data_IF_301279052308
#
_entry.id   IF_301279052308
#
_cell.length_a   1.000
_cell.length_b   1.000
_cell.length_c   1.000
_cell.angle_alpha   90.00
_cell.angle_beta   90.00
_cell.angle_gamma   90.00
#
_symmetry.space_group_name_H-M   'P 1'
#
loop_
_entity.id
_entity.type
_entity.pdbx_description
1 polymer ?
#
# COMPACT_ATOMS: atom_id res chain seq x y z
N UNK A 1 9.85 14.33 -15.01
CA UNK A 1 7.92 13.91 -14.38
C UNK A 1 7.47 13.21 -15.52
N UNK A 2 7.34 11.45 -15.83
CA UNK A 2 6.39 11.21 -17.04
C UNK A 2 5.16 11.69 -16.38
N UNK A 3 4.09 11.60 -17.61
CA UNK A 3 2.18 11.61 -16.53
C UNK A 3 2.00 11.28 -18.23
N UNK A 4 0.95 10.14 -17.65
CA UNK A 4 0.06 9.41 -18.22
C UNK A 4 -1.60 9.85 -18.07
N UNK A 5 -2.45 9.92 -19.50
CA UNK A 5 -3.76 10.33 -19.28
C UNK A 5 -4.75 9.53 -19.79
N UNK A 6 -5.59 8.68 -18.92
CA UNK A 6 -6.43 7.25 -18.53
C UNK A 6 -7.14 7.03 -17.53
N UNK A 7 -8.13 6.26 -17.75
CA UNK A 7 -8.98 5.90 -16.30
C UNK A 7 -8.13 4.82 -15.64
N UNK A 8 -6.82 4.40 -16.27
CA UNK A 8 -6.42 3.40 -15.44
C UNK A 8 -4.71 3.29 -15.21
N UNK A 9 -3.82 3.13 -14.83
CA UNK A 9 -2.26 3.23 -14.71
C UNK A 9 -1.56 2.65 -13.99
N UNK A 10 -1.08 1.22 -14.64
CA UNK A 10 0.11 0.72 -13.87
C UNK A 10 1.21 0.88 -13.26
N UNK A 11 1.70 1.04 -12.53
CA UNK A 11 3.40 1.32 -12.16
C UNK A 11 4.21 0.14 -12.13
N UNK A 12 3.71 -0.68 -11.97
CA UNK A 12 4.75 -2.10 -12.68
C UNK A 12 4.64 -2.43 -10.89
N UNK A 13 5.81 -3.64 -11.39
CA UNK A 13 6.18 -4.19 -10.00
C UNK A 13 6.51 -3.54 -8.51
N UNK A 14 6.45 -3.79 -7.10
CA UNK A 14 7.52 -3.34 -6.04
C UNK A 14 8.91 -3.60 -6.14
N UNK A 15 9.27 -2.46 -5.91
CA UNK A 15 10.81 -1.86 -5.93
C UNK A 15 11.33 -2.59 -5.40
N UNK A 16 11.07 -3.18 -3.69
CA UNK A 16 11.88 -3.93 -3.21
C UNK A 16 11.09 -5.55 -2.34
N UNK A 17 11.85 -6.42 -1.70
CA UNK A 17 11.11 -7.00 -0.78
C UNK A 17 11.20 -8.65 -1.69
N UNK A 18 10.87 -9.72 -0.98
CA UNK A 18 10.38 -11.15 -1.40
C UNK A 18 9.78 -11.55 -2.16
N UNK A 19 8.86 -10.83 -2.35
CA UNK A 19 7.45 -11.42 -3.06
C UNK A 19 7.41 -10.00 -3.99
N UNK A 20 8.56 -9.61 -4.81
CA UNK A 20 8.23 -8.72 -5.62
C UNK A 20 7.82 -9.23 -6.92
N UNK A 21 8.16 -10.20 -7.69
CA UNK A 21 7.64 -10.97 -8.69
C UNK A 21 6.43 -11.06 -8.87
N UNK A 22 5.26 -10.27 -9.44
CA UNK A 22 4.12 -10.69 -9.54
C UNK A 22 3.23 -9.96 -8.94
N UNK A 23 3.96 -9.03 -8.20
CA UNK A 23 3.28 -7.57 -7.54
C UNK A 23 3.01 -6.61 -8.31
N UNK A 24 2.05 -5.80 -7.64
CA UNK A 24 1.65 -4.55 -9.30
C UNK A 24 1.23 -3.18 -7.89
N UNK A 25 1.33 -2.30 -8.12
CA UNK A 25 0.80 -0.89 -7.77
C UNK A 25 -0.20 -0.60 -9.15
N UNK A 26 -1.31 -0.15 -8.85
CA UNK A 26 -2.13 0.31 -10.18
C UNK A 26 -3.35 1.35 -9.29
N UNK A 27 -3.72 2.11 -10.47
CA UNK A 27 -4.46 3.16 -10.01
C UNK A 27 -6.17 2.64 -10.99
N UNK A 28 -7.21 2.75 -10.76
CA UNK A 28 -8.24 3.65 -11.49
C UNK A 28 -9.57 4.03 -11.02
N UNK A 29 -9.80 5.23 -11.91
CA UNK A 29 -10.81 6.17 -12.09
C UNK A 29 -11.67 6.40 -12.87
N UNK A 30 -13.08 6.17 -12.51
CA UNK A 30 -14.10 6.77 -13.58
C UNK A 30 -14.10 7.37 -14.84
N UNK A 31 -13.05 8.38 -14.40
CA UNK A 31 -12.38 9.82 -15.66
C UNK A 31 -11.81 9.39 -16.27
N UNK A 32 -11.90 9.18 -17.06
CA UNK A 32 -10.38 8.63 -18.66
C UNK A 32 -9.64 10.14 -18.80
N UNK A 33 -9.83 10.80 -17.89
CA UNK A 33 -9.26 12.52 -18.63
C UNK A 33 -8.29 12.55 -16.75
N UNK A 34 -8.40 11.60 -16.13
CA UNK A 34 -7.26 11.00 -14.77
C UNK A 34 -5.44 11.32 -15.67
N UNK A 35 -5.56 12.34 -14.91
CA UNK A 35 -3.84 12.24 -15.35
C UNK A 35 -3.15 11.65 -13.93
N UNK A 36 -2.58 10.92 -14.78
CA UNK A 36 -1.35 10.02 -13.41
C UNK A 36 0.14 10.61 -13.64
N UNK A 37 0.54 10.59 -12.51
CA UNK A 37 2.19 11.41 -12.21
C UNK A 37 2.57 10.90 -11.18
N UNK A 38 4.33 10.68 -11.10
CA UNK A 38 5.50 10.36 -10.26
C UNK A 38 6.23 11.54 -9.77
N UNK A 39 5.37 12.47 -9.35
CA UNK A 39 6.28 13.66 -8.02
C UNK A 39 7.47 12.66 -7.22
N UNK A 40 8.26 13.97 -6.28
CA UNK A 40 8.90 13.23 -5.16
C UNK A 40 7.61 13.05 -4.25
N UNK A 41 8.02 11.70 -3.50
CA UNK A 41 7.47 10.81 -2.57
C UNK A 41 7.76 11.46 -1.06
N UNK A 42 7.48 11.29 0.08
CA UNK A 42 7.61 11.18 1.25
C UNK A 42 9.18 10.93 1.97
N UNK A 43 10.24 11.39 2.01
CA UNK A 43 11.43 10.89 1.85
C UNK A 43 12.23 9.89 0.78
N UNK A 44 10.98 9.63 -0.42
CA UNK A 44 11.44 8.78 -1.65
C UNK A 44 11.57 9.91 -2.67
N UNK A 45 12.23 9.11 -3.71
CA UNK A 45 12.14 9.72 -5.23
C UNK A 45 10.82 9.95 -5.99
N UNK A 46 10.09 9.33 -5.61
CA UNK A 46 9.04 8.88 -6.42
C UNK A 46 7.33 8.63 -5.79
N UNK A 47 6.51 8.73 -5.36
CA UNK A 47 4.91 8.64 -5.65
C UNK A 47 4.16 8.48 -6.25
N UNK A 48 3.33 7.83 -6.37
CA UNK A 48 1.85 7.51 -7.20
C UNK A 48 0.93 8.89 -7.08
N UNK A 49 1.06 9.53 -7.97
CA UNK A 49 -0.37 10.94 -7.62
C UNK A 49 -1.09 10.65 -9.05
N UNK A 50 -2.35 10.90 -8.99
CA UNK A 50 -3.20 11.18 -9.47
C UNK A 50 -4.25 12.56 -9.39
N UNK A 51 -4.98 12.77 -10.12
CA UNK A 51 -6.07 14.08 -10.04
C UNK A 51 -7.51 13.39 -10.95
N UNK A 52 -8.64 14.16 -11.00
CA UNK A 52 -9.75 13.60 -11.44
C UNK A 52 -10.47 12.48 -10.34
N UNK A 53 -10.67 12.55 -9.32
CA UNK A 53 -10.91 12.05 -8.33
C UNK A 53 -12.76 11.69 -8.41
N UNK A 54 -13.19 10.43 -8.59
CA UNK A 54 -14.80 10.31 -8.46
C UNK A 54 -14.84 9.57 -6.73
N UNK A 55 -15.84 9.41 -6.28
CA UNK A 55 -16.26 8.81 -4.95
C UNK A 55 -16.03 7.28 -5.59
N UNK A 56 -15.40 6.29 -4.93
CA UNK A 56 -15.44 4.70 -5.08
C UNK A 56 -14.16 4.82 -6.04
N UNK A 57 -13.55 5.90 -6.68
CA UNK A 57 -11.87 5.28 -7.17
C UNK A 57 -11.14 5.33 -6.48
N UNK A 58 -9.94 4.78 -6.95
CA UNK A 58 -8.91 3.55 -5.90
C UNK A 58 -6.92 3.55 -6.30
N UNK A 59 -6.49 3.78 -5.34
CA UNK A 59 -5.52 3.12 -5.82
C UNK A 59 -5.12 1.44 -5.09
N UNK A 60 -4.63 0.83 -5.76
CA UNK A 60 -4.31 -0.74 -5.70
C UNK A 60 -3.51 -1.69 -5.96
N UNK A 61 -2.74 -2.38 -4.65
CA UNK A 61 -2.00 -3.08 -4.78
C UNK A 61 -2.29 -4.74 -4.69
N UNK A 62 -1.60 -5.58 -5.44
CA UNK A 62 -1.90 -6.38 -5.74
C UNK A 62 -0.28 -7.31 -5.21
N UNK A 63 -0.78 -8.53 -4.71
CA UNK A 63 1.03 -8.75 -3.78
C UNK A 63 0.31 -10.70 -4.04
N UNK A 64 1.38 -11.97 -3.95
CA UNK A 64 1.17 -12.79 -2.95
C UNK A 64 1.79 -12.81 -1.32
N UNK A 65 0.83 -13.23 -0.69
CA UNK A 65 1.26 -13.98 0.72
C UNK A 65 1.74 -15.49 0.78
N UNK A 66 2.10 -15.88 0.04
CA UNK A 66 2.15 -17.72 -0.63
C UNK A 66 3.37 -17.84 1.20
N UNK A 67 3.01 -18.96 1.66
CA UNK A 67 4.29 -18.83 2.88
C UNK A 67 4.30 -18.00 3.90
N UNK A 68 3.58 -16.56 3.94
CA UNK A 68 3.65 -16.18 4.80
C UNK A 68 2.64 -15.87 6.12
N UNK A 69 2.83 -15.55 7.30
CA UNK A 69 1.73 -15.26 8.07
C UNK A 69 2.09 -14.01 8.46
N UNK A 70 1.00 -13.63 10.01
CA UNK A 70 1.19 -12.14 10.36
C UNK A 70 0.98 -11.02 9.31
N UNK A 71 0.44 -11.04 8.60
CA UNK A 71 0.59 -10.18 6.96
C UNK A 71 0.13 -8.60 7.75
N UNK A 72 0.70 -7.84 7.64
CA UNK A 72 0.63 -6.24 8.08
C UNK A 72 0.89 -5.34 6.56
N UNK A 73 0.48 -3.87 6.80
CA UNK A 73 0.11 -3.43 6.07
C UNK A 73 0.76 -1.70 6.34
N UNK A 74 1.49 -0.96 5.74
CA UNK A 74 1.67 0.45 5.90
C UNK A 74 2.01 0.92 4.67
N UNK A 75 1.60 2.32 4.64
CA UNK A 75 1.60 2.96 3.54
C UNK A 75 1.37 4.94 3.78
N UNK A 76 2.35 5.74 2.89
CA UNK A 76 2.36 6.89 2.98
C UNK A 76 1.30 7.76 2.47
N UNK A 77 0.46 8.68 2.56
CA UNK A 77 -0.72 9.28 1.81
C UNK A 77 -0.94 10.48 2.14
N UNK A 78 -0.96 11.49 1.27
CA UNK A 78 -1.18 12.87 1.15
C UNK A 78 -2.16 13.16 0.15
N UNK A 79 -2.72 14.41 -0.07
CA UNK A 79 -3.32 15.35 -0.69
C UNK A 79 -3.45 16.62 -0.65
N UNK A 80 -3.27 17.46 -2.62
CA UNK A 80 -3.92 19.05 -2.14
C UNK A 80 -4.60 19.62 -1.25
N UNK A 81 -4.71 20.74 -1.39
CA UNK A 81 -5.89 21.09 -0.66
C UNK A 81 -7.80 20.90 -1.23
N UNK A 82 -7.29 20.57 -2.29
CA UNK A 82 -9.06 20.17 -3.18
C UNK A 82 -8.80 18.78 -3.22
N UNK A 83 -8.12 18.04 -2.71
CA UNK A 83 -8.20 16.32 -3.20
C UNK A 83 -8.77 16.06 -2.25
N UNK A 84 -9.04 14.46 -2.29
CA UNK A 84 -9.72 13.39 -1.67
C UNK A 84 -9.02 13.41 -0.10
N UNK A 85 -10.00 13.65 1.18
CA UNK A 85 -9.36 13.68 2.02
C UNK A 85 -10.16 12.61 3.25
N UNK A 86 -10.62 11.75 2.74
CA UNK A 86 -11.38 10.45 3.26
C UNK A 86 -10.99 9.42 2.06
N UNK A 87 -10.80 8.13 3.08
CA UNK A 87 -10.39 6.74 2.02
C UNK A 87 -10.92 5.73 2.97
N UNK A 88 -11.30 4.77 2.31
CA UNK A 88 -11.16 3.35 3.10
C UNK A 88 -9.86 2.47 2.65
N UNK A 89 -10.00 1.49 3.25
CA UNK A 89 -9.12 0.16 2.53
C UNK A 89 -9.98 -1.03 2.48
N UNK A 90 -10.26 -1.74 1.70
CA UNK A 90 -10.27 -2.45 1.10
C UNK A 90 -9.31 -4.07 1.04
N UNK A 91 -9.73 -5.07 1.14
CA UNK A 91 -9.16 -6.45 0.54
C UNK A 91 -9.87 -7.51 0.08
N UNK A 92 -9.07 -7.85 -0.66
CA UNK A 92 -9.80 -8.99 -1.40
C UNK A 92 -8.36 -10.60 -1.57
N UNK A 93 -8.64 -11.75 -1.42
CA UNK A 93 -8.27 -12.86 -1.49
C UNK A 93 -8.36 -13.49 -2.61
N UNK A 94 -9.70 -13.10 -3.69
CA UNK A 94 -9.85 -13.61 -4.82
C UNK A 94 -9.62 -12.76 -6.19
N UNK A 95 -9.65 -11.58 -5.52
CA UNK A 95 -9.08 -10.28 -6.52
C UNK A 95 -10.68 -9.90 -7.16
N UNK A 96 -11.54 -10.63 -6.76
CA UNK A 96 -13.38 -10.12 -7.09
C UNK A 96 -14.10 -9.98 -5.53
N UNK A 97 -14.33 -10.45 -4.65
CA UNK A 97 -15.27 -10.09 -3.77
C UNK A 97 -14.03 -9.09 -2.30
N UNK A 98 -14.60 -8.15 -2.10
CA UNK A 98 -14.15 -7.25 -1.38
C UNK A 98 -14.47 -7.15 0.13
N UNK A 99 -14.19 -7.18 0.91
CA UNK A 99 -14.58 -6.99 2.63
C UNK A 99 -13.31 -5.62 2.81
N UNK A 100 -13.91 -4.71 3.76
CA UNK A 100 -13.57 -3.64 4.14
C UNK A 100 -12.68 -3.58 5.57
N UNK A 101 -11.33 -3.36 5.43
CA UNK A 101 -10.25 -3.56 6.80
C UNK A 101 -10.19 -2.34 7.38
N UNK A 102 -10.62 -0.94 6.98
CA UNK A 102 -10.61 0.38 7.54
C UNK A 102 -11.41 0.86 6.77
N UNK A 103 -12.64 1.00 8.11
CA UNK A 103 -13.98 1.82 7.08
C UNK A 103 -13.75 3.37 6.50
N UNK A 104 -12.82 3.96 7.46
CA UNK A 104 -12.79 5.43 7.05
C UNK A 104 -11.38 5.47 7.70
N UNK A 105 -9.98 6.37 7.12
CA UNK A 105 -9.52 7.36 7.46
C UNK A 105 -8.91 8.71 7.06
N UNK A 106 -8.78 9.62 7.43
CA UNK A 106 -8.59 10.60 6.97
C UNK A 106 -7.01 11.03 6.46
N UNK A 107 -7.13 11.57 4.89
CA UNK A 107 -5.94 11.93 4.36
C UNK A 107 -5.30 13.52 4.58
N UNK A 108 -4.44 13.43 5.48
CA UNK A 108 -3.17 14.77 5.82
C UNK A 108 -3.19 15.82 4.60
N UNK A 109 -3.17 16.82 4.23
CA UNK A 109 -2.74 18.04 3.64
C UNK A 109 -1.05 18.24 3.81
N UNK A 110 -0.25 18.15 2.93
CA UNK A 110 0.82 18.52 3.34
C UNK A 110 1.22 19.92 3.51
N UNK A 111 2.22 20.03 3.88
CA UNK A 111 2.69 21.95 3.77
C UNK A 111 1.50 22.46 4.48
N UNK A 112 -0.01 22.44 5.44
CA UNK A 112 -0.82 23.08 5.08
C UNK A 112 -0.71 23.63 7.00
N UNK A 113 -0.95 24.82 6.71
CA UNK A 113 -0.87 26.05 7.74
C UNK A 113 -1.52 25.54 9.58
N UNK A 114 -0.95 24.79 10.46
CA UNK A 114 -1.81 24.30 11.79
C UNK A 114 -1.81 22.80 12.00
N UNK A 115 -1.08 22.07 10.49
CA UNK A 115 -1.00 21.09 10.89
C UNK A 115 0.27 19.94 11.18
N UNK A 116 0.91 21.07 11.69
CA UNK A 116 2.41 20.51 11.88
C UNK A 116 3.35 19.46 11.05
N UNK A 117 3.23 19.71 9.62
CA UNK A 117 3.48 19.04 8.68
C UNK A 117 4.13 19.86 7.86
N UNK A 118 5.44 19.12 7.29
CA UNK A 118 6.45 19.76 6.24
C UNK A 118 5.68 19.64 4.94
N UNK A 119 6.20 20.01 3.76
CA UNK A 119 6.02 19.60 2.85
C UNK A 119 6.37 18.41 2.52
N UNK A 120 5.50 17.93 1.63
CA UNK A 120 5.46 16.43 1.08
C UNK A 120 7.07 16.26 -0.21
N UNK A 121 7.97 15.63 0.23
CA UNK A 121 9.47 16.06 -0.47
C UNK A 121 10.27 14.78 -0.05
N UNK A 122 11.76 14.89 -0.83
CA UNK A 122 12.07 14.07 -1.03
C UNK A 122 13.68 14.65 0.28
N UNK A 123 13.19 15.72 0.31
CA UNK A 123 14.13 16.30 1.19
C UNK A 123 14.10 16.30 2.82
N UNK A 124 12.83 16.86 2.75
CA UNK A 124 12.31 16.79 4.42
C UNK A 124 11.98 15.48 5.38
N UNK A 125 12.78 14.13 4.23
CA UNK A 125 12.33 12.96 5.22
C UNK A 125 11.56 12.18 5.32
N UNK A 126 10.97 10.85 5.64
CA UNK A 126 10.03 10.46 5.65
C UNK A 126 8.99 10.83 6.82
N UNK A 127 8.13 11.65 7.28
CA UNK A 127 7.18 12.21 7.97
C UNK A 127 6.06 11.48 8.33
N UNK A 128 6.49 10.93 9.67
CA UNK A 128 5.00 9.46 10.33
C UNK A 128 3.48 10.10 10.24
N UNK A 129 3.21 11.16 10.14
CA UNK A 129 2.14 12.35 10.99
C UNK A 129 1.42 11.67 8.80
N UNK A 130 1.85 11.16 8.17
CA UNK A 130 1.33 10.66 6.61
C UNK A 130 1.12 9.19 6.68
N UNK A 131 1.74 8.64 7.54
CA UNK A 131 1.84 6.95 7.76
C UNK A 131 1.13 6.38 7.87
N UNK A 132 0.27 5.48 7.56
CA UNK A 132 -0.93 4.80 8.19
C UNK A 132 -0.50 3.42 8.31
N UNK A 133 -0.51 2.70 9.42
CA UNK A 133 -0.15 1.07 9.50
C UNK A 133 -1.78 0.57 9.89
N UNK A 134 -1.77 -0.51 9.87
CA UNK A 134 -2.14 -1.80 9.88
C UNK A 134 -1.97 -2.71 10.05
N UNK A 135 -1.97 -3.26 11.70
CA UNK A 135 -0.88 -4.16 12.21
C UNK A 135 -1.32 -5.52 12.03
N UNK A 136 -2.21 -5.70 11.54
CA UNK A 136 -2.98 -7.30 10.91
C UNK A 136 -3.82 -7.32 10.10
N UNK A 137 -3.53 -8.14 8.98
CA UNK A 137 -4.90 -8.34 8.18
C UNK A 137 -5.30 -9.49 7.85
N UNK A 138 -6.93 -9.47 8.61
CA UNK A 138 -7.78 -11.30 8.55
C UNK A 138 -7.52 -12.00 7.18
N UNK A 139 -7.29 -12.74 7.47
CA UNK A 139 -7.39 -14.03 6.35
C UNK A 139 -6.56 -13.58 5.07
N UNK A 140 -5.43 -12.64 5.30
CA UNK A 140 -4.55 -12.28 4.40
C UNK A 140 -3.39 -13.54 4.64
N UNK A 141 -2.81 -14.58 5.58
CA UNK A 141 -1.90 -15.51 5.54
C UNK A 141 -2.10 -16.44 4.18
N UNK A 142 -1.16 -17.05 4.13
CA UNK A 142 -1.07 -17.83 3.02
C UNK A 142 -1.92 -17.61 1.79
N UNK A 143 -1.86 -16.51 1.23
CA UNK A 143 -2.45 -16.13 0.00
C UNK A 143 -1.40 -16.14 -1.09
N UNK A 144 -2.67 -16.99 -2.20
CA UNK A 144 -1.72 -16.78 -3.71
C UNK A 144 -1.93 -15.41 -4.25
N UNK A 145 -3.04 -14.79 -4.28
CA UNK A 145 -3.62 -13.79 -4.16
C UNK A 145 -3.78 -13.05 -2.97
N UNK A 146 -3.19 -11.29 -2.98
CA UNK A 146 -3.83 -10.65 -2.17
C UNK A 146 -4.16 -9.23 -2.97
N UNK A 147 -5.32 -8.78 -2.84
CA UNK A 147 -5.51 -7.52 -3.50
C UNK A 147 -5.87 -6.09 -2.22
N UNK A 148 -5.55 -4.95 -2.28
CA UNK A 148 -5.68 -3.92 -1.27
C UNK A 148 -5.85 -2.94 -2.18
N UNK A 149 -7.14 -2.40 -1.83
CA UNK A 149 -7.95 -1.25 -2.02
C UNK A 149 -7.89 -0.04 -1.39
N UNK A 150 -7.06 1.25 -1.92
CA UNK A 150 -7.33 2.54 -1.04
C UNK A 150 -8.21 3.39 -1.66
N UNK A 151 -10.01 2.89 -1.27
CA UNK A 151 -10.85 3.50 -1.85
C UNK A 151 -10.88 5.30 -1.73
N UNK A 152 -11.14 6.05 -2.33
CA UNK A 152 -11.58 7.51 -2.29
C UNK A 152 -13.25 7.18 -1.64
N UNK A 153 -13.91 8.08 -0.80
CA UNK A 153 -14.94 8.77 -0.38
C UNK A 153 -15.61 10.12 -0.06
N UNK A 154 -14.26 11.00 -0.84
CA UNK A 154 -14.74 12.02 -0.78
C UNK A 154 -14.99 12.29 -2.10
N UNK A 155 -15.98 13.45 -2.71
CA UNK A 155 -16.10 14.24 -3.54
C UNK A 155 -15.21 15.52 -3.08
N UNK A 156 -14.91 15.69 -4.62
CA UNK A 156 -13.64 16.60 -4.82
C UNK A 156 -13.46 17.76 -5.94
N UNK A 157 -12.90 18.65 -5.85
CA UNK A 157 -12.56 19.50 -7.45
C UNK A 157 -11.90 18.10 -8.27
N UNK A 158 -12.25 18.94 -9.38
CA UNK A 158 -11.47 17.99 -10.88
C UNK A 158 -10.20 18.10 -10.59
N UNK A 159 -9.70 19.37 -10.49
CA UNK A 159 -8.12 19.06 -10.25
C UNK A 159 -6.89 18.98 -8.66
N UNK A 160 -8.21 17.98 -7.69
CA UNK A 160 -8.15 18.09 -6.67
C UNK A 160 -6.60 16.53 -6.64
N UNK A 161 -5.65 16.29 -6.21
CA UNK A 161 -4.82 15.77 -6.19
C UNK A 161 -4.53 15.00 -4.46
N UNK A 162 -4.36 13.15 -5.01
CA UNK A 162 -3.74 12.59 -4.23
C UNK A 162 -2.21 11.87 -4.58
N UNK A 163 -1.72 11.50 -3.29
CA UNK A 163 -0.88 10.83 -3.99
C UNK A 163 -0.41 9.94 -2.45
N UNK A 164 -0.25 8.72 -3.03
CA UNK A 164 0.58 7.44 -2.25
C UNK A 164 1.68 6.70 -2.51
N UNK A 165 2.56 6.64 -1.24
CA UNK A 165 4.08 6.31 -1.52
C UNK A 165 4.45 5.63 -0.13
N UNK A 166 5.20 4.40 -0.27
CA UNK A 166 6.45 3.64 0.64
C UNK A 166 5.16 2.87 0.88
N UNK A 167 4.24 2.03 0.24
CA UNK A 167 3.57 0.96 0.94
C UNK A 167 4.23 0.06 0.82
N UNK A 168 4.15 -0.94 1.41
CA UNK A 168 4.59 -1.71 2.62
C UNK A 168 3.97 -2.59 2.67
N UNK A 169 3.85 -4.04 2.13
CA UNK A 169 2.97 -5.35 3.16
C UNK A 169 4.22 -6.11 3.67
N UNK A 170 4.36 -6.11 4.80
CA UNK A 170 5.18 -7.52 5.31
C UNK A 170 4.28 -8.65 6.27
N UNK A 171 4.86 -9.66 6.35
CA UNK A 171 4.73 -11.16 6.74
C UNK A 171 5.76 -11.86 7.48
N UNK A 172 5.86 -12.30 8.44
CA UNK A 172 6.55 -13.62 8.79
C UNK A 172 6.40 -14.95 8.10
N UNK A 173 7.51 -15.60 7.83
CA UNK A 173 7.69 -16.67 6.88
C UNK A 173 7.06 -17.74 7.71
N UNK A 174 6.36 -18.58 6.88
CA UNK A 174 6.15 -19.59 7.58
C UNK A 174 6.91 -20.69 7.46
N UNK A 175 7.47 -21.24 8.79
CA UNK A 175 8.44 -22.39 8.27
C UNK A 175 8.23 -23.70 7.74
N UNK A 176 9.01 -23.89 7.01
CA UNK A 176 8.54 -25.66 6.27
C UNK A 176 8.54 -26.59 7.38
N UNK A 177 7.72 -27.37 7.10
CA UNK A 177 7.76 -28.22 8.09
C UNK A 177 8.90 -29.19 8.53
N UNK A 178 9.12 -29.68 7.42
CA UNK A 178 11.12 -29.92 7.41
C UNK A 178 12.51 -29.65 8.21
N UNK A 179 12.01 -27.89 8.38
CA UNK A 179 12.94 -27.25 8.93
C UNK A 179 12.76 -27.42 10.42
N UNK A 180 11.68 -27.71 10.84
CA UNK A 180 11.56 -27.74 12.07
C UNK A 180 11.88 -29.28 12.64
N UNK A 181 11.59 -30.44 11.52
CA UNK A 181 11.89 -31.37 11.77
C UNK A 181 13.36 -32.02 11.91
N UNK A 182 13.92 -31.14 11.09
CA UNK A 182 15.51 -31.59 11.04
C UNK A 182 16.63 -30.53 11.97
N UNK A 183 15.78 -29.34 12.69
CA UNK A 183 16.09 -28.76 14.37
C UNK A 183 16.03 -29.57 15.60
N UNK A 184 14.17 -30.38 15.71
CA UNK A 184 13.96 -30.92 16.28
C UNK A 184 15.41 -32.23 16.92
N UNK A 185 15.76 -32.98 15.09
CA UNK A 185 16.70 -34.37 15.06
C UNK A 185 18.22 -34.00 15.29
N UNK A 186 18.63 -32.49 14.68
CA UNK A 186 19.56 -31.91 15.77
C UNK A 186 19.71 -31.84 17.01
N UNK A 187 19.00 -30.97 17.19
CA UNK A 187 18.94 -30.87 19.16
C UNK A 187 18.90 -32.37 19.88
N UNK A 188 17.95 -33.06 19.59
CA UNK A 188 17.92 -34.79 19.56
C UNK A 188 19.32 -35.44 19.72
N UNK A 189 19.70 -35.61 18.92
CA UNK A 189 21.19 -35.53 18.21
C UNK A 189 22.86 -35.35 19.00
N UNK A 190 22.46 -33.94 19.62
CA UNK A 190 23.25 -33.61 19.98
C UNK A 190 23.15 -33.77 21.69
N UNK A 191 21.89 -33.41 21.70
CA UNK A 191 21.76 -34.19 23.67
C UNK A 191 22.17 -35.45 23.99
N UNK A 192 22.42 -36.31 22.77
CA UNK A 192 22.81 -37.49 23.01
C UNK A 192 24.17 -38.09 23.09
N UNK A 193 24.97 -37.08 23.18
CA UNK A 193 26.36 -36.86 22.83
C UNK A 193 27.02 -36.08 24.24
N UNK A 194 26.50 -36.21 25.25
CA UNK A 194 26.80 -35.97 26.74
C UNK A 194 26.89 -36.84 27.50
#
# INVERSE_FOLDING_TARGET
MTSFTGSAYSIGIADQGDQTAGSELRGYHALATTVWSSPSGNGSPYSFSSNGWSVGDYYEVRVSTSNYSDISLSWDQTRSSTGPSSFRVDVSTDGTNFTTLLASYTVMQAGASGTNTLSWSVTAGVQSAFTRVLSSIAGADNQSTLVIRFVNLSTVATAGTNRIDNIIVSGTLIPAPGAVALLAVAGLASRRRR
#
